data_IF_531121349964
#
_entry.id   IF_531121349964
#
_cell.length_a   1.000
_cell.length_b   1.000
_cell.length_c   1.000
_cell.angle_alpha   90.00
_cell.angle_beta   90.00
_cell.angle_gamma   90.00
#
_symmetry.space_group_name_H-M   'P 1'
#
loop_
_entity.id
_entity.type
_entity.pdbx_description
1 polymer ?
#
# COMPACT_ATOMS: atom_id res chain seq x y z
N UNK A 1 -11.90 7.51 -15.31
CA UNK A 1 -11.98 6.68 -13.97
C UNK A 1 -12.63 7.97 -13.03
N UNK A 2 -12.38 9.23 -13.29
CA UNK A 2 -13.14 10.10 -12.65
C UNK A 2 -14.96 10.08 -12.81
N UNK A 3 -15.37 9.80 -14.05
CA UNK A 3 -16.58 9.52 -14.53
C UNK A 3 -17.06 8.68 -14.15
N UNK A 4 -16.08 7.58 -14.32
CA UNK A 4 -17.12 6.14 -13.67
C UNK A 4 -17.58 6.39 -12.21
N UNK A 5 -16.38 7.02 -11.08
CA UNK A 5 -16.92 7.28 -9.85
C UNK A 5 -18.13 7.95 -9.86
N UNK A 6 -17.77 9.11 -10.88
CA UNK A 6 -18.76 10.35 -10.26
C UNK A 6 -20.47 9.67 -10.97
N UNK A 7 -20.43 8.45 -11.69
CA UNK A 7 -21.43 8.04 -12.20
C UNK A 7 -21.88 7.06 -11.06
N UNK A 8 -21.07 6.83 -10.05
CA UNK A 8 -21.94 6.09 -8.88
C UNK A 8 -20.89 4.63 -8.25
N UNK A 9 -19.83 4.17 -9.26
CA UNK A 9 -18.78 2.85 -9.32
C UNK A 9 -18.36 3.04 -8.45
N UNK A 10 -18.23 2.15 -7.23
CA UNK A 10 -17.72 1.55 -6.08
C UNK A 10 -16.80 0.82 -6.03
N UNK A 11 -17.09 0.13 -7.62
CA UNK A 11 -15.44 -1.04 -8.00
C UNK A 11 -14.29 -0.66 -6.79
N UNK A 12 -13.70 -1.42 -6.25
CA UNK A 12 -12.59 -1.80 -5.23
C UNK A 12 -11.31 -1.57 -6.71
N UNK A 13 -11.51 -1.74 -7.43
CA UNK A 13 -10.54 -1.83 -9.30
C UNK A 13 -10.60 -0.65 -9.44
N UNK A 14 -11.63 0.36 -9.45
CA UNK A 14 -11.87 1.32 -10.37
C UNK A 14 -11.24 2.57 -9.03
N UNK A 15 -11.53 2.20 -7.85
CA UNK A 15 -10.76 3.19 -6.92
C UNK A 15 -9.60 2.87 -6.62
N UNK A 16 -8.57 1.95 -6.79
CA UNK A 16 -7.72 1.87 -6.56
C UNK A 16 -6.82 2.18 -8.19
N UNK A 17 -7.00 1.79 -9.13
CA UNK A 17 -6.86 2.45 -10.35
C UNK A 17 -7.00 3.80 -10.31
N UNK A 18 -7.60 4.82 -9.99
CA UNK A 18 -7.80 6.06 -9.70
C UNK A 18 -6.94 6.79 -8.89
N UNK A 19 -6.52 5.83 -7.63
CA UNK A 19 -5.86 6.56 -6.49
C UNK A 19 -4.49 5.96 -7.12
N UNK A 20 -3.84 5.08 -7.82
CA UNK A 20 -2.71 4.96 -8.20
C UNK A 20 -2.56 6.09 -9.51
N UNK A 21 -3.06 6.46 -10.55
CA UNK A 21 -2.61 7.49 -10.79
C UNK A 21 -2.83 9.05 -10.02
N UNK A 22 -3.61 8.91 -9.44
CA UNK A 22 -2.87 10.38 -8.56
C UNK A 22 -2.29 10.38 -7.32
N UNK A 23 -1.19 9.22 -7.00
CA UNK A 23 0.16 8.72 -6.60
C UNK A 23 1.14 9.21 -7.38
N UNK A 24 1.01 8.38 -8.63
CA UNK A 24 1.85 8.76 -10.03
C UNK A 24 1.92 10.97 -9.83
N UNK A 25 0.53 11.09 -9.88
CA UNK A 25 0.64 12.65 -10.17
C UNK A 25 1.37 13.35 -9.08
N UNK A 26 1.36 12.67 -7.89
CA UNK A 26 2.15 12.81 -6.31
C UNK A 26 3.23 12.93 -6.81
N UNK A 27 3.68 11.69 -6.71
CA UNK A 27 4.95 11.66 -7.71
C UNK A 27 5.95 12.79 -8.04
N UNK A 28 5.49 12.98 -9.29
CA UNK A 28 5.80 13.72 -10.20
C UNK A 28 5.57 15.59 -9.92
N UNK A 29 4.76 15.32 -9.16
CA UNK A 29 4.71 17.12 -8.91
C UNK A 29 5.58 17.31 -8.25
N UNK A 30 6.25 19.09 -8.81
CA UNK A 30 7.39 19.17 -7.70
C UNK A 30 7.03 20.99 -6.92
N UNK A 31 5.97 21.41 -7.07
CA UNK A 31 5.24 22.05 -6.39
C UNK A 31 4.31 21.46 -5.52
N UNK A 32 4.70 22.29 -3.89
CA UNK A 32 3.97 21.65 -3.01
C UNK A 32 2.76 21.79 -2.80
N UNK A 33 1.81 23.00 -3.28
CA UNK A 33 0.62 22.56 -3.68
C UNK A 33 -0.56 21.78 -4.68
N UNK A 34 0.11 21.44 -5.73
CA UNK A 34 -0.36 20.31 -6.50
C UNK A 34 0.28 18.91 -5.88
N UNK A 35 1.47 18.46 -5.53
CA UNK A 35 1.96 17.78 -4.74
C UNK A 35 1.16 17.30 -3.32
N UNK A 36 0.76 18.16 -2.28
CA UNK A 36 -0.37 18.11 -1.97
C UNK A 36 -2.13 17.97 -1.55
N UNK A 37 -2.40 18.54 -3.14
CA UNK A 37 -3.50 18.10 -3.75
C UNK A 37 -3.31 16.65 -4.02
N UNK A 38 -2.47 16.51 -4.90
CA UNK A 38 -2.66 14.62 -5.17
C UNK A 38 -2.51 14.04 -4.48
N UNK A 39 -1.89 14.08 -3.31
CA UNK A 39 -1.39 13.18 -2.09
C UNK A 39 -2.51 13.30 -1.36
N UNK A 40 -3.62 14.01 -1.11
CA UNK A 40 -5.06 13.98 -0.37
C UNK A 40 -5.71 12.96 -1.35
N UNK A 41 -6.32 13.26 -3.11
CA UNK A 41 -7.06 12.59 -3.95
C UNK A 41 -6.60 11.25 -3.55
N UNK A 42 -5.20 10.71 -3.81
CA UNK A 42 -4.81 9.61 -3.97
C UNK A 42 -5.47 8.37 -2.76
N UNK A 43 -4.82 9.21 -1.43
CA UNK A 43 -5.32 8.46 0.07
C UNK A 43 -6.89 8.49 -0.47
N UNK A 44 -7.84 9.76 -0.43
CA UNK A 44 -9.11 9.24 -0.33
C UNK A 44 -10.14 8.50 -1.20
N UNK A 45 -9.46 8.12 -1.77
CA UNK A 45 -9.52 6.49 -3.60
C UNK A 45 -8.89 5.47 -2.82
N UNK A 46 -8.10 5.56 -2.56
CA UNK A 46 -7.45 4.57 -1.56
C UNK A 46 -8.21 3.84 -0.47
N UNK A 47 -8.49 4.96 0.58
CA UNK A 47 -9.22 4.60 1.33
C UNK A 47 -11.20 4.27 1.35
N UNK A 48 -11.43 4.78 -0.23
CA UNK A 48 -12.45 4.39 -0.73
C UNK A 48 -12.60 2.83 -1.46
N UNK A 49 -11.01 2.46 -1.77
CA UNK A 49 -11.59 1.17 -2.52
C UNK A 49 -10.98 0.11 -1.38
N UNK A 50 -10.65 0.71 0.06
CA UNK A 50 -10.90 -0.40 0.99
C UNK A 50 -11.74 -0.15 2.20
N UNK A 51 -12.32 0.76 2.72
CA UNK A 51 -13.64 0.71 2.82
C UNK A 51 -14.67 0.09 2.44
N UNK A 52 -15.08 -0.12 1.37
CA UNK A 52 -16.54 -1.02 0.33
C UNK A 52 -16.07 -2.09 1.17
N UNK A 53 -15.17 -2.87 2.22
CA UNK A 53 -15.36 -4.19 2.41
C UNK A 53 -15.16 -3.91 4.05
N UNK A 54 -16.41 -4.04 4.93
CA UNK A 54 -16.35 -3.86 6.28
C UNK A 54 -14.79 -4.68 6.90
N UNK A 55 -13.74 -4.32 7.26
CA UNK A 55 -12.93 -4.74 8.13
C UNK A 55 -12.48 -5.33 9.19
N UNK A 56 -14.13 -5.21 9.90
CA UNK A 56 -14.16 -5.53 11.39
C UNK A 56 -14.60 -6.43 11.45
N UNK A 57 -14.22 -7.42 10.46
CA UNK A 57 -14.51 -9.50 10.42
C UNK A 57 -13.06 -9.81 9.39
N UNK A 58 -12.02 -9.77 9.65
CA UNK A 58 -10.88 -10.17 9.22
C UNK A 58 -11.51 -11.57 9.18
N UNK A 59 -11.64 -12.54 10.41
CA UNK A 59 -11.93 -13.73 11.05
C UNK A 59 -12.96 -14.49 9.90
N UNK A 60 -14.02 -13.81 9.53
CA UNK A 60 -15.28 -13.95 8.59
C UNK A 60 -15.07 -13.83 7.42
N UNK A 61 -14.08 -12.30 6.97
CA UNK A 61 -13.78 -12.32 5.54
C UNK A 61 -13.36 -13.34 4.30
N UNK A 62 -14.11 -13.52 3.15
CA UNK A 62 -13.87 -14.46 2.44
C UNK A 62 -12.37 -14.44 1.89
N UNK A 63 -12.03 -15.14 1.20
CA UNK A 63 -10.51 -15.18 0.60
C UNK A 63 -10.64 -13.98 -0.61
N UNK A 64 -11.54 -13.72 -1.09
CA UNK A 64 -11.51 -13.10 -2.50
C UNK A 64 -11.15 -11.68 -1.95
N UNK A 65 -12.33 -11.39 -0.62
CA UNK A 65 -12.11 -10.10 -0.20
C UNK A 65 -10.91 -9.29 0.37
N UNK A 66 -10.55 -10.62 0.90
CA UNK A 66 -8.46 -9.96 1.32
C UNK A 66 -8.14 -9.50 -0.04
N UNK A 67 -7.75 -10.64 -0.98
CA UNK A 67 -6.94 -10.53 -2.20
C UNK A 67 -6.99 -9.09 -2.74
N UNK A 68 -8.39 -8.37 -2.35
CA UNK A 68 -8.96 -7.31 -3.20
C UNK A 68 -8.50 -5.69 -2.31
N UNK A 69 -7.73 -6.27 -0.74
CA UNK A 69 -8.02 -5.67 0.26
C UNK A 69 -6.47 -4.80 0.40
N UNK A 70 -5.45 -5.84 -0.15
CA UNK A 70 -4.04 -5.79 0.78
C UNK A 70 -3.36 -4.36 0.06
N UNK A 71 -3.58 -4.28 -1.64
CA UNK A 71 -3.06 -3.30 -2.28
C UNK A 71 -3.31 -1.97 -1.95
N UNK A 72 -4.91 -1.89 -2.00
CA UNK A 72 -5.39 -0.42 -1.41
C UNK A 72 -4.76 0.08 0.16
N UNK A 73 -4.93 -1.25 1.16
CA UNK A 73 -4.51 -0.86 2.76
C UNK A 73 -3.06 -0.67 2.71
N UNK A 74 -2.55 -0.97 1.82
CA UNK A 74 -0.70 -0.40 2.39
C UNK A 74 -0.22 0.91 1.18
N UNK A 75 -1.19 1.09 0.30
CA UNK A 75 -0.88 2.38 0.00
C UNK A 75 -1.49 3.47 0.44
N UNK A 76 -2.74 3.05 1.10
CA UNK A 76 -2.85 4.28 2.19
C UNK A 76 -1.89 4.22 3.29
N UNK A 77 -1.47 3.63 3.43
CA UNK A 77 -0.27 3.46 4.30
C UNK A 77 0.63 3.90 4.09
N UNK A 78 1.19 4.12 2.95
CA UNK A 78 2.23 4.44 2.50
C UNK A 78 2.15 6.18 2.02
N UNK A 79 0.84 6.41 1.84
CA UNK A 79 0.60 8.22 1.58
C UNK A 79 0.00 8.40 2.78
N UNK A 80 0.05 8.32 3.46
CA UNK A 80 -0.20 8.55 5.20
C UNK A 80 1.27 9.20 5.79
N UNK A 81 2.30 7.95 5.56
CA UNK A 81 3.07 8.00 6.13
C UNK A 81 4.51 9.39 5.23
N UNK A 82 4.01 9.33 3.82
CA UNK A 82 4.88 10.00 2.72
C UNK A 82 4.37 11.64 2.91
N UNK A 83 2.97 11.81 3.56
CA UNK A 83 2.36 12.66 3.85
C UNK A 83 2.94 13.06 5.18
N UNK A 84 3.36 13.19 6.41
CA UNK A 84 3.79 13.39 6.96
C UNK A 84 2.67 12.76 8.50
N UNK A 85 1.58 11.76 8.08
CA UNK A 85 0.84 11.57 8.89
C UNK A 85 1.57 10.00 9.62
N UNK A 86 2.90 9.89 10.43
CA UNK A 86 3.57 8.95 10.68
C UNK A 86 2.40 7.75 11.35
N UNK A 87 1.70 8.33 12.27
CA UNK A 87 0.54 7.48 13.01
C UNK A 87 -0.60 6.28 12.30
N UNK A 88 -1.53 7.45 11.41
CA UNK A 88 -2.27 6.65 10.35
C UNK A 88 -1.54 5.91 9.45
N UNK A 89 -0.12 6.18 9.05
CA UNK A 89 0.38 5.24 8.01
C UNK A 89 1.02 4.61 8.65
N UNK A 90 1.28 3.84 10.17
CA UNK A 90 1.28 2.75 11.27
C UNK A 90 0.30 1.99 11.43
N UNK A 91 -0.65 2.87 11.47
CA UNK A 91 -2.15 1.99 12.12
C UNK A 91 -2.24 1.13 10.69
N UNK A 92 -2.19 1.63 9.43
CA UNK A 92 -2.98 1.23 7.76
C UNK A 92 -1.80 0.39 7.42
N UNK A 93 -0.53 0.39 8.12
CA UNK A 93 0.85 -0.50 7.43
C UNK A 93 0.41 -2.18 8.65
N UNK A 94 -0.30 -1.45 9.72
CA UNK A 94 -0.97 -2.82 10.86
C UNK A 94 -1.74 -3.73 10.24
N UNK A 95 -2.55 -3.16 9.81
CA UNK A 95 -3.77 -3.44 8.86
C UNK A 95 -3.60 -4.52 7.66
N UNK A 96 -2.63 -3.98 6.71
CA UNK A 96 -1.99 -4.67 5.85
C UNK A 96 -1.32 -5.62 6.24
N UNK A 97 -0.45 -5.85 7.16
CA UNK A 97 0.34 -6.75 7.56
C UNK A 97 -0.39 -7.51 8.42
N UNK A 98 -2.10 -7.63 8.53
CA UNK A 98 -2.55 -8.59 9.47
C UNK A 98 -3.36 -9.38 8.32
N UNK A 99 -3.43 -8.60 7.23
CA UNK A 99 -4.23 -9.06 5.79
C UNK A 99 -3.27 -10.00 4.98
N UNK A 100 -1.89 -9.46 5.26
CA UNK A 100 -0.94 -10.58 4.62
C UNK A 100 -0.66 -11.98 5.17
N UNK A 101 -0.83 -11.60 6.56
CA UNK A 101 -0.89 -13.05 7.46
C UNK A 101 -1.97 -13.83 7.11
N UNK A 102 -3.62 -13.20 6.98
CA UNK A 102 -4.27 -14.15 6.90
C UNK A 102 -4.51 -14.62 5.60
N UNK A 103 -3.95 -13.60 4.63
CA UNK A 103 -3.96 -15.01 3.14
C UNK A 103 -2.78 -15.88 3.43
N UNK A 104 -1.62 -16.01 4.09
CA UNK A 104 -0.49 -16.68 3.73
C UNK A 104 -1.17 -17.86 4.76
N UNK A 105 -2.05 -17.95 5.99
CA UNK A 105 -2.46 -18.52 6.43
C UNK A 105 -3.60 -19.33 5.86
N UNK A 106 -3.67 -18.97 4.87
CA UNK A 106 -4.98 -19.31 3.76
C UNK A 106 -4.00 -20.35 2.43
N UNK A 107 -3.38 -19.90 2.39
CA UNK A 107 -2.01 -20.54 1.48
C UNK A 107 -2.38 -19.68 0.53
N UNK A 108 -2.57 -18.53 0.47
CA UNK A 108 -2.36 -17.55 -1.22
C UNK A 108 -1.18 -16.50 -0.04
N UNK A 109 0.08 -16.44 -0.86
CA UNK A 109 1.00 -15.73 -0.51
C UNK A 109 1.89 -15.50 -1.38
N UNK A 110 1.75 -15.28 -2.77
CA UNK A 110 2.58 -15.03 -4.01
C UNK A 110 3.56 -13.65 -3.84
N UNK A 111 4.21 -13.25 -5.21
CA UNK A 111 5.02 -12.30 -4.67
C UNK A 111 4.50 -10.90 -4.38
N UNK A 112 3.37 -10.47 -4.45
CA UNK A 112 2.72 -9.25 -4.43
C UNK A 112 2.33 -9.00 -3.06
N UNK A 113 1.70 -10.55 -2.53
CA UNK A 113 1.74 -10.25 -0.40
C UNK A 113 3.26 -10.39 0.18
N UNK A 114 4.19 -11.08 -0.34
CA UNK A 114 5.15 -11.13 0.61
C UNK A 114 6.08 -9.03 0.12
N UNK A 115 5.92 -8.62 -0.44
CA UNK A 115 6.22 -7.55 -1.17
C UNK A 115 5.27 -6.65 -0.36
N UNK A 116 4.17 -6.76 -0.01
CA UNK A 116 3.37 -5.73 1.00
C UNK A 116 3.62 -6.10 2.39
N UNK A 117 3.79 -7.54 3.05
CA UNK A 117 4.22 -7.65 3.62
C UNK A 117 5.44 -6.79 4.65
N UNK A 118 6.52 -7.18 3.39
CA UNK A 118 7.97 -6.61 3.80
C UNK A 118 7.77 -4.64 3.67
N UNK A 119 6.80 -4.59 2.92
CA UNK A 119 6.69 -2.76 3.18
C UNK A 119 5.90 -2.47 4.11
N UNK A 120 5.00 -3.07 4.84
CA UNK A 120 4.03 -2.78 6.01
C UNK A 120 5.47 -2.90 7.50
N UNK A 121 6.29 -3.90 7.21
CA UNK A 121 7.16 -4.34 8.31
C UNK A 121 7.83 -2.79 8.19
N UNK A 122 8.24 -2.21 7.19
CA UNK A 122 9.17 -1.00 6.74
C UNK A 122 8.75 0.08 7.54
N UNK A 123 7.27 0.48 6.78
CA UNK A 123 6.96 1.31 8.15
C UNK A 123 6.20 1.16 9.16
N UNK A 124 6.28 0.15 9.66
CA UNK A 124 5.95 0.22 11.24
C UNK A 124 7.53 -0.04 11.78
N UNK A 125 8.90 0.39 11.30
CA UNK A 125 9.86 -0.15 11.82
C UNK A 125 10.80 -0.87 12.02
N UNK A 126 10.27 -2.08 11.29
CA UNK A 126 10.70 -3.33 11.80
C UNK A 126 11.85 -3.91 10.27
N UNK A 127 12.87 -2.69 10.55
CA UNK A 127 13.78 -2.99 9.42
C UNK A 127 14.23 -4.23 9.14
N UNK A 128 14.98 -5.60 10.08
CA UNK A 128 14.99 -6.80 9.90
C UNK A 128 14.14 -7.36 9.29
N UNK A 129 13.50 -7.26 9.62
CA UNK A 129 12.01 -8.10 9.20
C UNK A 129 11.63 -7.84 7.73
N UNK A 130 11.49 -6.86 7.30
CA UNK A 130 11.46 -6.08 5.68
C UNK A 130 12.15 -6.42 5.34
N UNK A 131 13.45 -6.19 5.73
CA UNK A 131 14.80 -6.87 4.45
C UNK A 131 14.67 -8.23 4.62
N UNK A 132 14.46 -9.51 5.49
CA UNK A 132 14.55 -10.30 5.33
C UNK A 132 12.81 -10.89 4.15
N UNK A 133 12.01 -10.37 4.33
CA UNK A 133 10.75 -10.66 3.43
C UNK A 133 10.95 -9.93 1.98
N UNK A 134 11.70 -9.06 1.93
CA UNK A 134 12.12 -8.49 0.21
C UNK A 134 12.59 -9.30 0.03
N UNK A 135 14.10 -10.04 0.85
CA UNK A 135 14.94 -10.66 0.07
C UNK A 135 14.30 -11.88 -0.81
N UNK A 136 13.11 -12.75 0.37
CA UNK A 136 12.59 -13.80 -0.08
C UNK A 136 11.96 -13.93 -1.03
N UNK A 137 11.09 -12.63 -1.18
CA UNK A 137 9.96 -11.95 -2.32
C UNK A 137 10.94 -12.10 -3.62
N UNK A 138 12.25 -11.48 -3.42
CA UNK A 138 13.23 -11.19 -4.59
C UNK A 138 13.61 -12.26 -4.95
N UNK A 139 14.24 -13.32 -4.42
CA UNK A 139 14.25 -14.78 -4.50
C UNK A 139 13.00 -15.62 -5.11
N UNK A 140 11.88 -15.47 -5.13
CA UNK A 140 10.51 -15.87 -6.13
C UNK A 140 11.02 -16.27 -7.72
N UNK A 141 10.13 -17.61 -7.75
CA UNK A 141 9.67 -17.31 -9.29
C UNK A 141 9.24 -16.48 -10.11
N UNK A 142 8.03 -15.53 -9.06
CA UNK A 142 7.18 -14.52 -9.77
C UNK A 142 8.41 -13.30 -9.84
N UNK A 143 9.29 -13.29 -9.22
CA UNK A 143 10.10 -11.60 -9.07
C UNK A 143 10.82 -11.41 -10.24
N UNK A 144 10.00 -10.37 -10.81
CA UNK A 144 10.59 -10.08 -12.41
C UNK A 144 11.87 -8.31 -12.02
N UNK A 145 12.59 -8.62 -12.87
CA UNK A 145 13.09 -7.19 -12.90
C UNK A 145 12.33 -5.44 -12.60
N UNK A 146 11.14 -5.55 -13.59
CA UNK A 146 10.46 -4.57 -13.76
C UNK A 146 9.81 -4.60 -12.02
N UNK A 147 9.37 -5.83 -11.63
CA UNK A 147 8.44 -5.81 -10.07
C UNK A 147 9.36 -5.60 -8.84
N UNK A 148 10.66 -5.88 -9.12
CA UNK A 148 11.68 -5.68 -8.02
C UNK A 148 12.02 -4.29 -8.47
N UNK A 149 12.29 -3.54 -9.63
CA UNK A 149 12.80 -2.14 -9.53
C UNK A 149 11.37 -1.38 -9.05
N UNK A 150 10.07 -1.82 -9.42
CA UNK A 150 8.70 -0.83 -8.76
C UNK A 150 8.74 -1.12 -7.21
N UNK A 151 8.60 -2.04 -6.58
CA UNK A 151 9.50 -2.51 -4.84
C UNK A 151 10.47 -1.56 -4.18
N UNK A 152 11.53 -2.02 -5.03
CA UNK A 152 12.68 -0.72 -4.53
C UNK A 152 12.84 0.28 -4.70
N UNK A 153 12.26 1.22 -5.41
CA UNK A 153 12.06 2.11 -5.82
C UNK A 153 10.90 2.78 -4.24
N UNK A 154 9.80 2.41 -4.36
CA UNK A 154 8.60 2.50 -2.83
C UNK A 154 9.55 2.27 -1.59
N UNK A 155 10.44 1.26 -1.32
CA UNK A 155 11.30 0.95 -0.02
C UNK A 155 11.96 2.04 -0.16
N UNK A 156 12.86 2.44 -1.06
CA UNK A 156 13.78 3.66 -0.78
C UNK A 156 13.14 5.28 -0.54
N UNK A 157 11.85 5.45 -0.81
CA UNK A 157 11.07 6.67 -0.54
C UNK A 157 10.84 6.79 1.56
N UNK A 158 10.53 5.34 1.81
CA UNK A 158 9.93 5.05 2.84
C UNK A 158 11.48 5.13 3.96
N UNK A 159 12.48 4.28 3.39
CA UNK A 159 14.05 4.49 4.05
C UNK A 159 13.91 6.43 4.33
N UNK A 160 14.34 6.87 3.06
CA UNK A 160 14.69 8.30 3.18
C UNK A 160 13.86 8.86 4.01
N UNK A 161 12.43 8.78 4.83
CA UNK A 161 11.53 9.25 5.83
C UNK A 161 12.45 8.88 7.51
N UNK A 162 12.94 8.18 7.41
CA UNK A 162 13.48 7.68 8.80
C UNK A 162 14.55 8.41 8.91
N UNK A 163 15.67 8.69 7.70
CA UNK A 163 16.75 9.43 7.59
C UNK A 163 16.73 10.43 7.83
N UNK A 164 15.79 11.34 7.12
CA UNK A 164 15.31 12.74 7.43
C UNK A 164 15.01 12.76 9.03
N UNK A 165 14.43 12.05 9.62
CA UNK A 165 14.08 11.97 11.27
C UNK A 165 14.97 12.45 12.27
N UNK A 166 16.14 11.39 12.02
CA UNK A 166 17.25 11.32 12.71
C UNK A 166 18.33 12.56 12.39
N UNK A 167 18.12 13.43 11.87
CA UNK A 167 18.98 14.73 11.61
C UNK A 167 18.15 15.91 12.53
#
# INVERSE_FOLDING_TARGET
>A
LEELVAGGDRGVETHSLLASAYKDLWEYSTDLQSKKKYGELAIARYEEAYSTNSFDNLRTSQQQDLETQYYPCINVAFMHFMSGDLEKGRESAQKARQICEKLKERGTYHYWIQVTEAEAHLLLGSIDEAARVYMDAASSKEAQTSRIASTRKQALQIAGVYEDAEV
#
